data_IF_031640289795
#
_entry.id   IF_031640289795
#
_cell.length_a   1.000
_cell.length_b   1.000
_cell.length_c   1.000
_cell.angle_alpha   90.00
_cell.angle_beta   90.00
_cell.angle_gamma   90.00
#
_symmetry.space_group_name_H-M   'P 1'
#
loop_
_entity.id
_entity.type
_entity.pdbx_description
1 polymer ?
#
# COMPACT_ATOMS: atom_id res chain seq x y z
N UNK A 1 -6.50 -3.51 -14.99
CA UNK A 1 -6.50 -2.89 -13.28
C UNK A 1 -7.38 -4.32 -12.75
N UNK A 2 -7.21 -4.69 -11.57
CA UNK A 2 -7.73 -5.61 -10.80
C UNK A 2 -7.92 -4.77 -9.60
N UNK A 3 -9.20 -5.34 -8.71
CA UNK A 3 -9.50 -4.60 -7.42
C UNK A 3 -9.81 -5.73 -6.28
N UNK A 4 -8.98 -4.82 -5.40
CA UNK A 4 -8.97 -6.00 -4.01
C UNK A 4 -9.81 -4.90 -2.91
N UNK A 5 -9.78 -5.38 -1.72
CA UNK A 5 -10.41 -4.56 -0.57
C UNK A 5 -9.21 -4.96 0.71
N UNK A 6 -8.97 -3.97 1.72
CA UNK A 6 -8.45 -4.14 2.93
C UNK A 6 -9.40 -3.77 3.55
N UNK A 7 -8.99 -4.56 5.23
CA UNK A 7 -9.89 -4.77 6.76
C UNK A 7 -9.91 -3.21 7.12
N UNK A 8 -9.74 -2.12 6.54
CA UNK A 8 -9.33 -0.97 7.16
C UNK A 8 -10.39 -0.78 8.24
N UNK A 9 -11.71 -1.15 8.15
CA UNK A 9 -12.97 -0.57 9.21
C UNK A 9 -12.59 -1.87 9.89
N UNK A 10 -12.10 -3.05 10.33
CA UNK A 10 -12.04 -4.23 10.95
C UNK A 10 -10.85 -4.22 11.98
N UNK A 11 -10.03 -3.34 11.27
CA UNK A 11 -8.51 -3.50 12.10
C UNK A 11 -8.16 -3.85 13.65
N UNK A 12 -9.36 -3.18 13.81
CA UNK A 12 -8.89 -3.05 15.95
C UNK A 12 -9.55 -4.28 16.23
N UNK A 13 -10.60 -5.02 15.96
CA UNK A 13 -11.14 -6.15 15.83
C UNK A 13 -10.32 -7.21 15.53
N UNK A 14 -9.64 -7.19 14.45
CA UNK A 14 -8.55 -7.95 14.21
C UNK A 14 -7.31 -8.19 15.04
N UNK A 15 -6.40 -7.02 14.99
CA UNK A 15 -5.41 -6.63 14.86
C UNK A 15 -4.93 -6.61 16.96
N UNK A 16 -6.20 -5.95 17.55
CA UNK A 16 -6.23 -5.07 18.81
C UNK A 16 -7.22 -6.25 19.72
N UNK A 17 -8.16 -6.50 19.74
CA UNK A 17 -9.24 -7.48 20.19
C UNK A 17 -9.24 -8.41 19.73
N UNK A 18 -8.95 -9.03 18.58
CA UNK A 18 -8.34 -10.81 18.28
C UNK A 18 -10.26 -11.40 18.33
N UNK A 19 -10.71 -10.34 18.04
CA UNK A 19 -12.45 -11.00 18.17
C UNK A 19 -13.22 -11.14 16.65
N UNK A 20 -12.10 -10.65 15.59
CA UNK A 20 -12.21 -11.26 13.84
C UNK A 20 -11.06 -11.93 13.56
N UNK A 21 -11.04 -13.24 13.13
CA UNK A 21 -10.29 -13.89 12.08
C UNK A 21 -10.20 -14.08 10.88
N UNK A 22 -8.81 -14.10 10.22
CA UNK A 22 -9.19 -13.98 8.66
C UNK A 22 -10.24 -14.23 7.65
N UNK A 23 -10.61 -15.52 8.37
CA UNK A 23 -11.78 -16.42 8.17
C UNK A 23 -13.41 -15.55 8.22
N UNK A 24 -13.05 -14.92 9.29
CA UNK A 24 -14.29 -14.07 9.34
C UNK A 24 -14.02 -12.90 8.20
N UNK A 25 -13.02 -12.35 8.34
CA UNK A 25 -13.01 -11.39 7.29
C UNK A 25 -13.17 -11.87 5.72
N UNK A 26 -12.80 -12.74 5.11
CA UNK A 26 -13.24 -13.55 3.98
C UNK A 26 -14.31 -13.84 3.76
N UNK A 27 -15.14 -14.66 5.02
CA UNK A 27 -16.58 -14.63 4.85
C UNK A 27 -17.55 -13.35 4.54
N UNK A 28 -17.26 -11.98 5.44
CA UNK A 28 -17.36 -10.91 5.35
C UNK A 28 -17.46 -10.15 3.81
N UNK A 29 -16.42 -9.92 3.49
CA UNK A 29 -15.83 -9.61 1.75
C UNK A 29 -16.32 -10.17 0.98
N UNK A 30 -17.28 -11.68 1.00
CA UNK A 30 -18.19 -12.13 0.01
C UNK A 30 -18.98 -11.53 -1.13
N UNK A 31 -19.80 -10.28 0.32
CA UNK A 31 -21.11 -9.16 -0.29
C UNK A 31 -20.22 -8.43 -1.34
N UNK A 32 -18.93 -8.40 -1.58
CA UNK A 32 -18.32 -7.26 -2.31
C UNK A 32 -18.28 -7.86 -4.00
N UNK A 33 -18.29 -7.45 -4.79
CA UNK A 33 -17.90 -7.78 -5.83
C UNK A 33 -16.64 -6.83 -6.65
N UNK A 34 -15.28 -7.79 -6.30
CA UNK A 34 -14.13 -7.76 -6.19
C UNK A 34 -13.52 -8.66 -6.24
N UNK A 35 -11.95 -8.59 -7.43
CA UNK A 35 -11.11 -9.73 -7.59
C UNK A 35 -10.32 -10.14 -6.34
N UNK A 36 -10.21 -9.60 -5.28
CA UNK A 36 -9.33 -10.30 -4.27
C UNK A 36 -9.14 -9.55 -3.30
N UNK A 37 -8.28 -10.03 -2.20
CA UNK A 37 -8.11 -9.47 -0.51
C UNK A 37 -6.99 -9.18 -0.04
N UNK A 38 -7.13 -7.77 0.21
CA UNK A 38 -5.57 -7.41 0.81
C UNK A 38 -5.79 -8.12 2.09
N UNK A 39 -4.41 -8.57 2.79
CA UNK A 39 -4.34 -9.19 4.37
C UNK A 39 -3.61 -8.36 4.85
N UNK A 40 -3.69 -8.51 6.33
CA UNK A 40 -2.80 -7.77 7.22
C UNK A 40 -1.78 -8.96 8.44
N UNK A 41 -0.52 -8.52 8.28
CA UNK A 41 -0.14 -9.23 9.54
C UNK A 41 -0.52 -9.50 10.66
N UNK A 42 -1.18 -8.61 11.06
CA UNK A 42 -2.16 -9.04 12.27
C UNK A 42 -3.39 -10.01 12.59
N UNK A 43 -3.58 -10.55 11.13
CA UNK A 43 -4.47 -11.93 10.80
C UNK A 43 -4.03 -13.26 11.75
N UNK A 44 -3.07 -13.13 10.85
CA UNK A 44 -1.77 -14.28 11.46
C UNK A 44 -1.20 -14.36 12.49
N UNK A 45 -2.21 -14.81 13.33
CA UNK A 45 -2.27 -15.27 14.89
C UNK A 45 -1.37 -16.34 15.28
N UNK A 46 -1.64 -17.19 14.12
CA UNK A 46 -0.68 -18.63 13.66
C UNK A 46 0.08 -18.07 12.22
N UNK A 47 1.38 -18.89 12.28
CA UNK A 47 1.97 -19.10 11.24
C UNK A 47 2.37 -20.62 10.26
N UNK A 48 1.75 -21.70 11.13
CA UNK A 48 1.84 -22.66 10.89
C UNK A 48 1.58 -22.96 8.88
N UNK A 49 2.16 -23.54 8.43
CA UNK A 49 1.98 -24.33 6.99
C UNK A 49 0.47 -24.49 6.80
N UNK A 50 0.01 -25.34 8.11
CA UNK A 50 -1.60 -26.16 8.03
C UNK A 50 -2.30 -24.76 8.00
N UNK A 51 -2.11 -24.12 9.06
CA UNK A 51 -2.86 -22.56 8.86
C UNK A 51 -3.09 -21.86 7.65
N UNK A 52 -1.83 -21.60 7.31
CA UNK A 52 -2.02 -20.68 5.89
C UNK A 52 -2.50 -21.30 4.91
N UNK A 53 -2.42 -22.42 4.64
CA UNK A 53 -2.66 -23.19 3.72
C UNK A 53 -4.51 -23.61 3.69
N UNK A 54 -4.91 -23.56 5.34
CA UNK A 54 -6.68 -23.25 5.42
C UNK A 54 -6.86 -21.82 5.04
N UNK A 55 -5.93 -20.76 5.31
CA UNK A 55 -6.79 -19.23 4.89
C UNK A 55 -6.77 -19.56 3.19
N UNK A 56 -5.76 -20.12 2.36
CA UNK A 56 -5.51 -19.98 1.07
C UNK A 56 -6.25 -21.05 0.43
N UNK A 57 -6.95 -22.14 0.67
CA UNK A 57 -8.19 -22.68 0.67
C UNK A 57 -9.71 -22.06 0.58
N UNK A 58 -9.77 -21.04 1.78
CA UNK A 58 -11.05 -20.28 1.79
C UNK A 58 -10.83 -19.34 1.09
N UNK A 59 -9.76 -18.24 0.70
CA UNK A 59 -9.48 -17.97 -0.28
C UNK A 59 -10.35 -17.49 -1.40
N UNK A 60 -9.73 -19.16 -1.93
CA UNK A 60 -9.96 -19.60 -3.44
C UNK A 60 -11.81 -20.22 -3.60
N UNK A 61 -12.01 -20.92 -2.12
CA UNK A 61 -12.97 -21.31 -2.23
C UNK A 61 -14.57 -19.84 -2.04
N UNK A 62 -13.86 -18.86 -1.50
CA UNK A 62 -14.42 -17.66 -2.06
C UNK A 62 -14.37 -16.90 -3.15
N UNK A 63 -13.61 -17.67 -3.88
CA UNK A 63 -13.48 -16.68 -5.07
C UNK A 63 -12.27 -15.29 -5.19
N UNK A 64 -11.52 -15.51 -4.75
CA UNK A 64 -10.59 -14.14 -4.11
C UNK A 64 -9.30 -14.76 -4.06
N UNK A 65 -8.69 -13.72 -5.24
CA UNK A 65 -7.19 -13.71 -4.73
C UNK A 65 -6.35 -12.78 -4.01
N UNK A 66 -5.01 -13.24 -3.66
CA UNK A 66 -4.80 -12.43 -2.23
C UNK A 66 -3.33 -11.72 -3.12
N UNK A 67 -3.22 -10.12 -3.43
CA UNK A 67 -2.39 -9.32 -4.56
C UNK A 67 -1.08 -9.12 -3.19
N UNK A 68 -1.54 -8.66 -2.63
CA UNK A 68 -0.83 -8.11 -1.19
C UNK A 68 -0.90 -8.73 0.13
N UNK A 69 0.15 -8.88 0.99
CA UNK A 69 0.15 -9.08 2.20
C UNK A 69 0.43 -7.31 3.15
N UNK A 70 0.01 -7.01 3.81
CA UNK A 70 0.25 -5.55 4.20
C UNK A 70 0.83 -6.01 5.84
N UNK A 71 2.34 -5.59 5.97
CA UNK A 71 3.62 -5.81 7.38
C UNK A 71 4.04 -4.45 7.41
N UNK A 72 4.07 -4.00 9.14
CA UNK A 72 4.51 -2.81 9.13
C UNK A 72 5.48 -3.12 9.90
N UNK A 73 7.17 -3.27 9.35
CA UNK A 73 8.22 -3.60 10.27
C UNK A 73 8.38 -2.20 10.61
N UNK A 74 9.56 -2.15 11.85
CA UNK A 74 10.40 -1.13 12.06
C UNK A 74 11.70 -1.26 11.78
N UNK A 75 12.31 -1.25 10.74
CA UNK A 75 13.81 -1.02 10.22
C UNK A 75 14.69 0.16 10.79
N UNK A 76 14.07 1.07 11.33
CA UNK A 76 14.86 2.13 11.52
C UNK A 76 15.05 1.94 13.24
N UNK A 77 14.39 0.88 14.01
CA UNK A 77 14.44 1.08 15.35
C UNK A 77 15.87 0.81 15.84
N UNK A 78 16.21 1.96 16.89
CA UNK A 78 17.54 2.20 17.54
C UNK A 78 18.31 1.29 18.00
N UNK A 79 17.62 0.06 18.43
CA UNK A 79 18.45 -1.57 19.00
C UNK A 79 18.69 -2.14 17.66
N UNK A 80 19.18 -2.60 17.65
CA UNK A 80 20.02 -3.49 16.57
C UNK A 80 19.41 -4.99 17.12
N UNK A 81 19.11 -5.34 18.39
CA UNK A 81 18.29 -6.56 17.94
C UNK A 81 17.24 -6.41 17.85
N UNK A 82 16.61 -5.49 17.86
CA UNK A 82 15.00 -5.39 17.45
C UNK A 82 14.57 -5.08 15.81
N UNK A 83 15.90 -4.52 15.09
CA UNK A 83 15.59 -4.40 13.65
C UNK A 83 15.79 -6.10 13.10
N UNK A 84 16.69 -6.26 13.66
CA UNK A 84 16.96 -7.78 13.26
C UNK A 84 16.05 -9.14 13.86
N UNK A 85 15.11 -8.16 14.81
CA UNK A 85 13.63 -9.26 15.24
C UNK A 85 12.26 -9.03 13.92
N UNK A 86 12.33 -7.99 13.88
CA UNK A 86 11.53 -6.87 12.58
C UNK A 86 12.08 -7.59 11.25
N UNK A 87 12.90 -7.88 10.63
CA UNK A 87 13.38 -8.18 9.22
C UNK A 87 13.49 -9.96 9.58
N UNK A 88 13.47 -10.54 10.71
CA UNK A 88 12.85 -11.75 10.72
C UNK A 88 11.40 -12.14 10.43
N UNK A 89 10.86 -11.43 11.28
CA UNK A 89 9.09 -11.34 11.05
C UNK A 89 8.77 -10.62 9.46
N UNK A 90 9.43 -10.07 9.14
CA UNK A 90 9.31 -9.67 7.45
C UNK A 90 9.67 -10.58 6.71
N UNK A 91 10.42 -11.60 6.60
CA UNK A 91 11.05 -12.52 6.02
C UNK A 91 9.75 -13.60 6.09
N UNK A 92 9.17 -13.98 7.48
CA UNK A 92 8.13 -14.59 7.72
C UNK A 92 6.91 -13.87 6.91
N UNK A 93 6.38 -12.90 7.00
CA UNK A 93 5.35 -12.20 6.02
C UNK A 93 5.29 -12.63 4.58
N UNK A 94 7.11 -12.56 4.21
CA UNK A 94 7.28 -12.86 2.34
C UNK A 94 6.97 -14.26 2.08
N UNK A 95 7.20 -15.03 2.75
CA UNK A 95 6.84 -16.66 3.15
C UNK A 95 5.16 -16.71 2.62
N UNK A 96 4.88 -16.59 3.91
CA UNK A 96 3.23 -16.10 3.82
C UNK A 96 2.37 -16.04 2.56
N UNK A 97 3.11 -14.72 2.12
CA UNK A 97 2.73 -14.05 1.19
C UNK A 97 2.88 -14.98 -0.65
N UNK A 98 3.84 -15.52 -0.92
CA UNK A 98 4.65 -16.36 -1.83
C UNK A 98 3.29 -17.43 -1.60
N UNK A 99 2.71 -18.04 -0.35
CA UNK A 99 1.90 -19.11 -0.14
C UNK A 99 0.58 -19.26 -0.91
N UNK A 100 -0.18 -17.89 -0.12
CA UNK A 100 -1.50 -17.31 -0.68
C UNK A 100 -1.09 -16.49 -1.48
N UNK A 101 -0.61 -16.26 -2.07
CA UNK A 101 -0.39 -14.98 -3.40
C UNK A 101 0.01 -15.67 -4.57
N UNK A 102 0.75 -16.27 -4.70
CA UNK A 102 1.61 -16.65 -5.51
C UNK A 102 2.52 -15.93 -6.13
N UNK A 103 3.01 -16.50 -7.29
CA UNK A 103 4.29 -15.21 -7.95
C UNK A 103 3.62 -14.23 -8.40
N UNK A 104 4.88 -13.20 -8.48
CA UNK A 104 4.60 -12.12 -7.67
C UNK A 104 3.14 -11.11 -7.31
N UNK A 105 2.79 -12.11 -6.28
CA UNK A 105 2.24 -11.16 -5.18
C UNK A 105 3.05 -10.33 -4.18
N UNK A 106 2.65 -9.37 -3.80
CA UNK A 106 3.24 -8.01 -3.31
C UNK A 106 3.40 -8.01 -1.35
N UNK A 107 4.57 -8.10 -0.09
CA UNK A 107 4.70 -7.95 0.18
C UNK A 107 5.08 -6.61 0.66
N UNK A 108 4.51 -5.66 1.69
CA UNK A 108 4.53 -4.35 2.40
C UNK A 108 5.72 -4.51 2.89
N UNK A 109 6.82 -3.20 3.09
CA UNK A 109 7.19 -3.15 3.33
C UNK A 109 7.31 -1.67 3.57
N UNK A 110 7.91 -1.40 5.16
CA UNK A 110 8.24 0.71 5.66
C UNK A 110 9.66 0.90 6.21
N UNK A 111 9.46 1.81 6.09
CA UNK A 111 10.68 2.50 6.12
C UNK A 111 10.88 1.69 8.18
N UNK A 112 10.25 1.95 8.43
CA UNK A 112 10.36 2.02 10.42
C UNK A 112 9.93 3.53 11.13
N UNK A 113 10.12 3.46 11.87
CA UNK A 113 9.80 5.01 13.03
C UNK A 113 10.37 5.63 12.94
N UNK A 114 10.07 7.10 12.49
CA UNK A 114 11.24 7.94 12.96
C UNK A 114 11.88 8.71 14.76
N UNK A 115 12.61 7.39 14.90
CA UNK A 115 12.81 7.74 16.34
C UNK A 115 14.04 8.88 16.88
N UNK A 116 13.11 9.02 18.12
CA UNK A 116 14.51 10.46 18.34
C UNK A 116 15.68 9.66 18.65
N UNK A 117 16.42 10.94 17.86
CA UNK A 117 17.87 10.40 17.59
C UNK A 117 18.36 9.61 16.78
N UNK A 118 18.21 8.87 15.94
CA UNK A 118 18.08 8.42 14.65
C UNK A 118 18.76 9.63 13.52
N UNK A 119 19.65 9.72 13.15
CA UNK A 119 19.96 10.78 11.94
C UNK A 119 18.97 10.47 10.66
N UNK A 120 18.47 11.01 9.60
CA UNK A 120 18.96 10.69 8.38
C UNK A 120 19.79 10.14 7.97
N UNK A 121 21.01 10.23 7.36
CA UNK A 121 21.49 9.03 7.03
C UNK A 121 21.45 7.61 7.55
N UNK A 122 21.49 7.32 8.86
CA UNK A 122 21.31 5.76 9.98
C UNK A 122 20.18 5.35 9.69
N UNK A 123 18.99 6.01 9.37
CA UNK A 123 17.58 5.20 9.02
C UNK A 123 17.74 4.96 7.71
N UNK A 124 18.12 5.94 7.13
CA UNK A 124 18.28 5.55 5.40
C UNK A 124 19.07 4.07 5.23
N UNK A 125 19.95 4.04 5.87
CA UNK A 125 21.65 3.04 5.66
C UNK A 125 20.67 1.53 6.24
N UNK A 126 20.12 1.81 7.48
CA UNK A 126 19.42 0.86 8.29
C UNK A 126 17.61 0.08 7.57
N UNK A 127 17.28 1.44 7.06
CA UNK A 127 16.18 0.45 6.01
C UNK A 127 16.56 -0.21 4.66
N UNK A 128 17.62 0.57 4.19
CA UNK A 128 17.92 0.02 2.94
C UNK A 128 18.75 -1.53 3.25
N UNK A 129 19.82 -1.66 4.09
CA UNK A 129 20.00 -2.56 4.23
C UNK A 129 19.18 -3.85 4.85
N UNK A 130 18.10 -3.16 5.77
CA UNK A 130 16.97 -4.00 5.96
C UNK A 130 16.22 -4.49 4.77
N UNK A 131 15.80 -3.85 3.61
CA UNK A 131 15.45 -4.33 2.31
C UNK A 131 16.34 -4.81 1.74
N UNK A 132 17.53 -4.99 1.39
CA UNK A 132 18.28 -5.73 0.64
C UNK A 132 18.37 -7.42 1.46
N UNK A 133 18.67 -7.10 2.63
CA UNK A 133 18.72 -8.21 3.32
C UNK A 133 17.46 -9.33 2.86
N UNK A 134 16.09 -9.01 2.78
CA UNK A 134 14.57 -9.27 2.50
C UNK A 134 15.03 -9.79 1.03
N UNK A 135 15.43 -9.08 0.07
CA UNK A 135 15.64 -9.48 -1.27
C UNK A 135 15.62 -10.72 -1.92
N UNK A 136 16.99 -11.53 -1.34
CA UNK A 136 17.38 -12.61 -1.84
C UNK A 136 16.56 -13.90 -1.73
N UNK A 137 15.23 -13.59 -0.12
CA UNK A 137 14.35 -14.30 0.08
C UNK A 137 12.74 -14.20 -0.97
N UNK A 138 12.76 -12.74 -1.13
CA UNK A 138 11.46 -12.33 -2.05
C UNK A 138 12.08 -12.60 -3.55
N UNK A 139 13.08 -12.88 -3.91
CA UNK A 139 13.49 -13.50 -5.36
C UNK A 139 13.22 -15.05 -5.24
N UNK A 140 13.87 -15.50 -3.80
CA UNK A 140 13.78 -17.07 -4.64
C UNK A 140 12.48 -17.33 -4.61
N UNK A 141 11.62 -16.72 -3.52
CA UNK A 141 10.01 -17.08 -3.96
C UNK A 141 9.25 -16.31 -4.67
N UNK A 142 9.58 -15.43 -6.07
CA UNK A 142 8.72 -14.26 -6.59
C UNK A 142 7.93 -13.44 -6.33
N UNK A 143 8.12 -12.55 -5.17
CA UNK A 143 7.70 -12.28 -4.21
C UNK A 143 8.29 -10.22 -4.48
N UNK A 144 6.92 -9.83 -4.31
CA UNK A 144 7.59 -8.04 -4.63
C UNK A 144 7.76 -7.64 -3.39
N UNK A 145 8.82 -7.05 -3.00
CA UNK A 145 8.42 -6.02 -1.81
C UNK A 145 8.21 -4.78 -2.38
N UNK A 146 7.05 -4.25 -1.57
CA UNK A 146 6.34 -3.06 -2.35
C UNK A 146 6.44 -1.70 -0.88
N UNK A 147 7.39 -0.87 -0.86
CA UNK A 147 7.61 0.26 0.09
C UNK A 147 6.36 1.11 -0.50
N UNK A 148 5.28 1.49 0.81
CA UNK A 148 4.49 2.20 0.73
C UNK A 148 4.70 4.03 1.43
N UNK A 149 4.50 4.61 0.55
CA UNK A 149 4.52 6.30 1.18
C UNK A 149 3.28 6.09 2.37
N UNK A 150 4.19 5.93 3.51
CA UNK A 150 3.26 5.50 4.78
C UNK A 150 3.21 6.96 5.50
N UNK A 151 2.57 7.21 6.67
CA UNK A 151 2.80 8.46 7.59
C UNK A 151 3.18 7.57 8.93
N UNK A 152 1.83 6.67 9.49
CA UNK A 152 2.37 5.95 10.95
C UNK A 152 1.09 4.69 10.60
N UNK A 153 2.10 3.39 11.42
CA UNK A 153 1.07 2.23 11.96
C UNK A 153 0.49 2.35 12.99
N UNK A 154 -0.72 2.09 13.35
CA UNK A 154 -1.69 2.61 14.23
C UNK A 154 -1.15 1.72 15.60
N UNK A 155 0.37 0.96 15.54
CA UNK A 155 0.74 0.44 16.75
C UNK A 155 1.51 1.19 17.19
N UNK A 156 2.54 2.17 15.99
CA UNK A 156 3.72 3.06 16.28
C UNK A 156 3.46 4.24 17.15
N UNK A 157 4.74 4.40 17.93
CA UNK A 157 4.86 5.46 18.77
C UNK A 157 5.14 6.63 18.26
N UNK A 158 6.14 6.71 16.83
CA UNK A 158 6.97 8.09 16.06
C UNK A 158 5.70 7.49 14.78
N UNK A 159 6.08 8.67 13.73
CA UNK A 159 5.68 8.51 12.54
C UNK A 159 6.84 7.81 12.01
N UNK A 160 6.38 7.65 10.72
CA UNK A 160 6.64 7.03 9.35
C UNK A 160 8.14 7.76 9.24
N UNK A 161 9.56 6.60 9.22
CA UNK A 161 11.22 7.14 8.85
C UNK A 161 10.92 8.36 7.68
N UNK A 162 10.19 8.06 6.42
CA UNK A 162 10.02 8.23 4.87
C UNK A 162 8.94 8.43 5.00
N UNK A 163 8.14 9.07 5.74
CA UNK A 163 6.99 9.89 5.60
C UNK A 163 7.01 10.97 4.31
N UNK A 164 8.47 11.70 4.34
CA UNK A 164 8.74 13.23 3.18
C UNK A 164 9.12 12.29 1.90
N UNK A 165 8.42 13.00 0.96
CA UNK A 165 8.64 13.14 -0.15
C UNK A 165 10.16 12.52 -0.18
N UNK A 166 11.60 13.62 0.18
CA UNK A 166 12.47 13.73 -0.48
C UNK A 166 13.33 12.48 0.57
N UNK A 167 12.95 12.17 1.34
CA UNK A 167 13.79 11.02 2.28
C UNK A 167 12.60 9.83 1.79
N UNK A 168 11.77 9.67 1.29
CA UNK A 168 10.99 8.23 0.24
C UNK A 168 11.80 8.41 -0.87
N UNK A 169 12.14 9.29 -1.70
CA UNK A 169 12.72 9.02 -3.39
C UNK A 169 14.44 8.60 -2.90
N UNK A 170 14.87 9.16 -1.84
CA UNK A 170 15.94 8.49 -1.42
C UNK A 170 16.38 7.51 -1.04
N UNK A 171 15.69 6.67 -0.20
CA UNK A 171 15.53 5.60 0.24
C UNK A 171 15.03 4.67 -1.32
N UNK A 172 14.07 5.01 -1.97
CA UNK A 172 13.99 4.18 -3.01
C UNK A 172 15.15 4.25 -3.88
N UNK A 173 15.65 5.43 -4.02
CA UNK A 173 17.02 5.26 -4.93
C UNK A 173 18.09 4.25 -4.93
N UNK A 174 18.00 4.03 -3.05
CA UNK A 174 19.16 3.31 -2.57
C UNK A 174 19.04 1.69 -3.11
N UNK A 175 17.87 1.28 -3.91
CA UNK A 175 17.71 0.00 -4.06
C UNK A 175 17.53 -0.29 -4.86
N UNK A 176 18.35 -1.07 -5.99
CA UNK A 176 18.58 -0.90 -7.45
C UNK A 176 17.86 -2.37 -7.60
N UNK A 177 17.06 -3.06 -7.10
CA UNK A 177 16.20 -4.29 -8.14
C UNK A 177 14.70 -3.83 -8.44
N UNK A 178 14.72 -3.80 -9.36
CA UNK A 178 12.95 -3.34 -10.15
C UNK A 178 12.22 -4.31 -10.42
N UNK A 179 12.65 -5.77 -10.66
CA UNK A 179 11.99 -6.60 -10.55
C UNK A 179 11.28 -7.17 -9.53
N UNK A 180 11.52 -7.17 -7.69
CA UNK A 180 11.17 -7.73 -7.01
C UNK A 180 10.92 -6.59 -5.92
N UNK A 181 11.58 -4.81 -6.47
CA UNK A 181 11.62 -4.48 -5.22
C UNK A 181 10.93 -2.73 -5.85
N UNK A 182 9.48 -2.38 -5.29
CA UNK A 182 8.73 -1.08 -6.10
C UNK A 182 7.72 -0.16 -4.73
N UNK A 183 7.29 0.64 -5.53
CA UNK A 183 6.28 1.12 -4.75
C UNK A 183 5.11 0.63 -4.52
N UNK A 184 4.42 1.17 -3.61
CA UNK A 184 2.95 0.66 -3.47
C UNK A 184 2.55 2.02 -3.06
N UNK A 185 1.83 2.72 -3.98
CA UNK A 185 1.35 4.40 -3.40
C UNK A 185 -0.09 4.35 -3.39
N UNK A 186 -0.21 5.27 -1.93
CA UNK A 186 -1.25 5.39 -0.93
C UNK A 186 -1.73 6.97 -1.39
N UNK A 187 -2.30 7.46 -2.17
CA UNK A 187 -2.27 8.59 -2.46
C UNK A 187 -3.14 9.87 -1.30
N UNK A 188 -3.63 8.74 -0.23
CA UNK A 188 -3.95 9.62 0.85
C UNK A 188 -2.67 10.06 1.69
N UNK A 189 -2.04 9.34 2.10
CA UNK A 189 -0.76 9.59 2.31
C UNK A 189 0.36 10.44 2.23
N UNK A 190 0.02 10.57 0.79
CA UNK A 190 1.08 12.16 0.54
C UNK A 190 0.24 13.18 0.78
N UNK A 191 -0.72 13.29 0.46
CA UNK A 191 -2.07 14.66 1.47
C UNK A 191 -1.44 14.54 2.83
N UNK A 192 -1.31 13.50 3.99
CA UNK A 192 -1.15 13.57 5.17
C UNK A 192 0.34 14.22 5.48
N UNK A 193 1.08 13.69 3.95
CA UNK A 193 2.87 14.42 3.93
C UNK A 193 2.72 15.89 4.14
N UNK A 194 1.33 16.56 3.59
CA UNK A 194 1.17 17.84 2.94
C UNK A 194 1.73 17.80 1.86
N UNK A 195 1.88 16.70 1.18
CA UNK A 195 2.37 16.92 -0.48
C UNK A 195 1.03 16.86 -1.46
N UNK A 196 1.27 16.92 -2.83
CA UNK A 196 0.26 16.61 -3.89
C UNK A 196 0.23 15.15 -4.03
N UNK A 197 -0.35 14.60 -3.89
CA UNK A 197 -0.44 12.70 -4.52
C UNK A 197 -0.41 12.61 -5.75
N UNK A 198 -0.38 13.47 -6.61
CA UNK A 198 -0.56 13.44 -8.10
C UNK A 198 1.05 13.76 -8.22
N UNK A 199 1.40 14.77 -7.64
CA UNK A 199 2.63 15.27 -8.40
C UNK A 199 3.66 13.92 -7.67
N UNK A 200 3.27 13.46 -6.30
CA UNK A 200 3.76 12.56 -5.86
C UNK A 200 3.94 11.08 -6.83
N UNK A 201 2.62 10.77 -7.66
CA UNK A 201 2.63 9.88 -7.96
C UNK A 201 3.10 9.87 -9.79
N UNK A 202 3.38 10.96 -10.02
CA UNK A 202 4.73 11.32 -11.37
C UNK A 202 6.03 11.29 -10.74
N UNK A 203 6.33 11.19 -9.85
CA UNK A 203 8.09 11.11 -8.99
C UNK A 203 8.01 9.51 -9.14
N UNK A 204 6.94 8.71 -8.82
CA UNK A 204 7.15 6.92 -8.74
C UNK A 204 6.78 5.96 -9.41
N UNK A 205 5.97 6.98 -10.85
CA UNK A 205 5.33 6.17 -11.52
C UNK A 205 6.15 4.55 -12.41
N UNK A 206 7.30 4.49 -12.66
CA UNK A 206 8.25 3.55 -13.04
C UNK A 206 8.38 2.85 -12.54
N UNK A 207 7.88 2.37 -10.62
CA UNK A 207 8.30 2.23 -9.88
C UNK A 207 7.11 1.58 -9.03
N UNK A 208 5.91 2.18 -9.50
CA UNK A 208 4.60 1.60 -8.84
C UNK A 208 4.30 0.13 -9.24
N UNK A 209 4.14 -0.88 -8.45
CA UNK A 209 3.67 -2.38 -8.39
C UNK A 209 1.94 -2.46 -7.83
N UNK A 210 2.18 -1.42 -6.72
CA UNK A 210 0.27 -1.86 -6.46
C UNK A 210 -0.14 -0.64 -5.82
N UNK A 211 -1.61 -0.16 -5.58
CA UNK A 211 -1.67 1.12 -5.37
C UNK A 211 -2.70 0.68 -3.78
N UNK A 212 -2.83 1.23 -2.85
CA UNK A 212 -3.95 1.69 -2.21
C UNK A 212 -5.04 2.51 -2.53
N UNK A 213 -6.10 2.31 -2.64
CA UNK A 213 -7.01 3.62 -2.89
C UNK A 213 -7.47 3.87 -1.79
N UNK A 214 -7.16 5.14 -0.94
CA UNK A 214 -7.66 5.73 0.05
C UNK A 214 -7.96 7.49 -0.39
N UNK A 215 -8.90 8.27 0.53
CA UNK A 215 -9.42 9.08 0.74
C UNK A 215 -9.41 10.36 1.76
N UNK A 216 -9.22 11.41 2.01
CA UNK A 216 -9.18 12.30 2.65
C UNK A 216 -10.54 13.37 2.74
N UNK A 217 -10.61 14.14 3.46
CA UNK A 217 -11.30 15.50 3.47
C UNK A 217 -11.04 16.34 4.44
N UNK A 218 -10.63 17.59 4.25
CA UNK A 218 -10.15 18.63 5.58
C UNK A 218 -11.16 18.45 6.38
N UNK A 219 -11.26 18.68 7.71
CA UNK A 219 -11.98 19.53 8.81
C UNK A 219 -12.92 20.28 8.54
N UNK A 220 -13.88 20.43 9.01
CA UNK A 220 -14.75 21.98 8.63
C UNK A 220 -14.06 23.02 9.11
N UNK A 221 -13.97 24.08 8.34
CA UNK A 221 -13.00 25.70 8.71
C UNK A 221 -11.48 25.25 8.34
N UNK A 222 -10.94 24.43 7.86
CA UNK A 222 -9.73 24.34 7.80
C UNK A 222 -8.99 24.42 6.39
N UNK A 223 -8.15 24.47 6.12
CA UNK A 223 -7.51 24.67 4.83
C UNK A 223 -6.19 23.32 4.55
N UNK A 224 -5.89 23.34 3.21
CA UNK A 224 -4.19 22.73 2.62
C UNK A 224 -3.20 23.94 3.45
N UNK A 225 -3.15 24.91 3.25
CA UNK A 225 -1.94 25.73 4.04
C UNK A 225 -2.05 25.16 5.61
N UNK A 226 -3.51 25.24 6.25
CA UNK A 226 -3.35 24.64 7.64
C UNK A 226 -2.61 23.15 7.79
N UNK A 227 -2.99 22.48 7.02
CA UNK A 227 -2.14 21.12 7.01
C UNK A 227 -0.74 21.01 6.63
N UNK A 228 -0.66 21.76 5.81
CA UNK A 228 1.14 21.81 5.52
C UNK A 228 1.86 22.76 6.84
N UNK A 229 0.88 23.58 7.23
CA UNK A 229 1.41 24.02 8.66
C UNK A 229 1.76 23.60 10.17
N UNK A 230 0.29 22.36 9.69
CA UNK A 230 0.42 21.56 10.56
C UNK A 230 1.50 20.58 10.86
N UNK A 231 2.58 20.37 11.26
CA UNK A 231 3.91 19.17 11.70
C UNK A 231 2.99 18.23 11.65
N UNK A 232 3.07 17.59 10.20
CA UNK A 232 2.29 16.10 9.42
C UNK A 232 3.00 14.71 10.51
N UNK A 233 3.83 15.09 11.70
CA UNK A 233 4.86 13.99 12.34
C UNK A 233 3.63 13.57 13.41
N UNK A 234 1.78 13.43 13.64
CA UNK A 234 1.03 13.67 14.42
C UNK A 234 0.32 12.02 13.41
N UNK A 235 0.85 11.48 12.57
CA UNK A 235 0.11 10.14 12.00
C UNK A 235 -1.02 10.64 11.95
N UNK A 236 -2.19 10.79 12.21
CA UNK A 236 -3.63 11.61 11.70
C UNK A 236 -3.74 12.93 12.00
N UNK A 237 -3.14 14.01 11.23
CA UNK A 237 -3.59 15.15 11.33
C UNK A 237 -5.14 15.77 11.93
N UNK A 238 -5.78 15.76 13.19
CA UNK A 238 -6.91 16.21 13.46
C UNK A 238 -7.31 16.70 12.62
N UNK A 239 -6.76 17.84 11.23
CA UNK A 239 -7.25 18.21 10.16
C UNK A 239 -7.41 17.57 9.31
N UNK A 240 -7.89 16.00 8.89
CA UNK A 240 -8.13 14.89 8.49
C UNK A 240 -8.95 14.15 8.57
N UNK A 241 -9.92 13.90 7.82
CA UNK A 241 -10.80 12.89 8.08
C UNK A 241 -10.56 11.37 7.01
N UNK A 242 -10.89 10.59 7.19
CA UNK A 242 -11.09 9.72 6.14
C UNK A 242 -12.63 9.91 5.05
N UNK A 243 -12.42 10.13 3.62
CA UNK A 243 -13.69 9.85 3.24
C UNK A 243 -13.46 9.05 2.18
N UNK A 244 -14.84 9.00 1.19
CA UNK A 244 -15.00 7.56 0.46
C UNK A 244 -14.43 7.68 -0.71
N UNK A 245 -13.68 7.04 -1.46
CA UNK A 245 -12.79 7.25 -2.80
C UNK A 245 -13.55 8.02 -3.68
N UNK A 246 -12.38 8.94 -4.00
CA UNK A 246 -12.83 9.87 -4.96
C UNK A 246 -14.44 10.75 -4.75
N UNK A 247 -14.22 11.13 -3.18
CA UNK A 247 -14.90 12.16 -2.95
C UNK A 247 -14.49 13.25 -1.81
N UNK A 248 -13.31 13.09 -1.61
CA UNK A 248 -12.17 13.74 -0.99
C UNK A 248 -11.15 14.77 -1.85
N UNK A 249 -9.99 14.56 -1.17
CA UNK A 249 -8.82 15.76 -1.36
C UNK A 249 -8.22 15.60 -2.67
N UNK A 250 -7.93 13.86 -2.96
CA UNK A 250 -7.44 13.62 -4.36
C UNK A 250 -8.06 13.42 -5.85
N UNK A 251 -7.22 13.63 -6.69
CA UNK A 251 -7.74 14.07 -8.21
C UNK A 251 -7.12 12.63 -8.53
N UNK A 252 -8.35 11.56 -8.21
CA UNK A 252 -8.57 10.71 -8.95
C UNK A 252 -8.65 10.33 -10.56
N UNK A 253 -8.84 11.60 -11.05
CA UNK A 253 -9.47 11.28 -12.60
C UNK A 253 -7.51 11.84 -12.89
N UNK A 254 -7.39 12.54 -12.67
CA UNK A 254 -5.49 12.61 -12.70
C UNK A 254 -4.72 11.39 -12.37
N UNK A 255 -4.96 10.37 -11.30
CA UNK A 255 -4.05 9.93 -10.83
C UNK A 255 -4.36 8.23 -12.03
N UNK A 256 -5.87 8.03 -12.74
CA UNK A 256 -5.79 7.36 -13.21
C UNK A 256 -5.19 7.66 -14.56
N UNK A 257 -5.57 8.69 -15.16
CA UNK A 257 -4.62 8.51 -16.12
C UNK A 257 -3.85 8.39 -16.56
N UNK A 258 -2.87 8.86 -15.06
CA UNK A 258 -1.01 8.75 -14.98
C UNK A 258 -0.96 7.19 -14.90
N UNK A 259 -1.75 6.64 -14.06
CA UNK A 259 -1.29 5.22 -14.34
C UNK A 259 -1.81 4.27 -15.47
N UNK A 260 -2.89 4.66 -16.24
CA UNK A 260 -3.53 4.16 -17.20
C UNK A 260 -2.23 4.80 -19.03
N UNK A 261 -1.61 6.02 -18.65
CA UNK A 261 -0.63 6.31 -19.77
C UNK A 261 0.16 5.87 -19.40
N UNK A 262 0.72 4.90 -18.09
CA UNK A 262 2.21 4.20 -17.76
C UNK A 262 1.72 2.84 -18.11
N UNK A 263 0.63 2.42 -18.84
CA UNK A 263 -0.26 1.06 -18.97
C UNK A 263 -0.03 0.38 -17.64
N UNK A 264 -0.04 0.88 -16.41
CA UNK A 264 -0.64 0.10 -15.29
C UNK A 264 -1.72 -0.86 -15.23
N UNK A 265 -1.54 -2.08 -15.40
CA UNK A 265 -2.37 -3.71 -15.21
C UNK A 265 -2.73 -4.04 -13.84
N UNK A 266 -1.76 -3.50 -13.00
CA UNK A 266 -1.98 -4.31 -12.00
C UNK A 266 -3.14 -3.99 -10.56
N UNK A 267 -2.76 -4.22 -9.29
CA UNK A 267 -4.07 -4.21 -8.56
C UNK A 267 -4.34 -2.49 -7.47
N UNK A 268 -5.57 -2.16 -7.69
CA UNK A 268 -5.88 -1.49 -6.78
C UNK A 268 -6.25 -1.55 -5.93
N UNK A 269 -5.90 -1.47 -4.44
CA UNK A 269 -6.89 -1.83 -3.02
C UNK A 269 -7.67 -0.81 -2.43
N UNK A 270 -8.93 -1.34 -2.13
CA UNK A 270 -9.63 -0.34 -1.68
C UNK A 270 -9.20 -0.25 0.19
N UNK A 271 -8.78 0.70 0.63
CA UNK A 271 -8.16 1.31 2.14
C UNK A 271 -9.37 2.24 2.64
N UNK A 272 -10.55 2.00 2.81
CA UNK A 272 -11.46 2.46 2.64
C UNK A 272 -12.85 1.85 4.06
N UNK A 273 -13.59 2.13 4.00
CA UNK A 273 -14.95 1.06 4.91
C UNK A 273 -14.74 1.46 6.19
N UNK A 274 -14.01 2.78 7.10
CA UNK A 274 -13.79 3.24 8.27
C UNK A 274 -15.49 3.28 9.09
N UNK A 275 -16.52 3.90 8.22
CA UNK A 275 -18.09 3.69 8.53
C UNK A 275 -18.71 2.68 7.94
N UNK A 276 -18.04 1.26 7.92
CA UNK A 276 -18.87 -0.13 7.42
C UNK A 276 -18.80 -0.35 6.01
N UNK A 277 -19.50 -1.42 5.69
CA UNK A 277 -19.78 -1.80 4.38
C UNK A 277 -20.25 -1.08 3.09
N UNK A 278 -21.28 0.01 4.11
CA UNK A 278 -21.89 0.68 2.73
C UNK A 278 -20.73 1.76 1.93
N UNK A 279 -20.04 2.13 2.92
CA UNK A 279 -18.54 2.82 2.62
C UNK A 279 -17.73 2.24 1.55
N UNK A 280 -17.26 1.01 1.80
CA UNK A 280 -16.76 0.02 0.98
C UNK A 280 -17.31 -0.19 -0.22
N UNK A 281 -18.68 -0.85 0.02
CA UNK A 281 -19.20 -0.64 -2.11
C UNK A 281 -19.54 0.61 -2.61
N UNK A 282 -19.55 1.45 -1.57
CA UNK A 282 -19.53 2.68 -2.81
C UNK A 282 -17.81 2.60 -3.53
N UNK A 283 -16.97 2.60 -2.59
CA UNK A 283 -15.57 2.72 -3.16
C UNK A 283 -15.16 1.80 -4.42
N UNK A 284 -16.24 0.64 -4.21
CA UNK A 284 -16.02 -0.56 -4.86
C UNK A 284 -16.64 0.20 -6.13
N UNK A 285 -18.02 0.24 -5.94
CA UNK A 285 -18.38 1.14 -6.96
C UNK A 285 -17.72 1.82 -8.11
N UNK A 286 -16.85 2.81 -7.42
CA UNK A 286 -15.97 3.86 -8.03
C UNK A 286 -14.66 3.40 -8.53
N UNK A 287 -14.19 2.28 -8.38
CA UNK A 287 -13.40 1.83 -9.10
C UNK A 287 -13.86 0.72 -10.17
N UNK A 288 -14.72 0.13 -10.01
CA UNK A 288 -15.39 -0.35 -11.32
C UNK A 288 -15.46 0.79 -12.39
N UNK A 289 -16.41 1.80 -11.82
CA UNK A 289 -16.08 2.97 -13.24
C UNK A 289 -15.00 2.87 -13.49
N UNK A 290 -14.02 3.57 -12.69
CA UNK A 290 -12.82 4.05 -13.40
C UNK A 290 -12.43 3.14 -14.05
N UNK A 291 -12.21 1.59 -13.63
CA UNK A 291 -11.94 0.35 -14.40
C UNK A 291 -12.32 0.46 -15.77
N UNK A 292 -13.42 0.70 -15.86
CA UNK A 292 -13.98 0.93 -17.39
C UNK A 292 -13.97 2.20 -18.29
N UNK A 293 -13.63 3.05 -17.05
CA UNK A 293 -13.29 4.50 -18.05
C UNK A 293 -11.55 4.63 -18.38
N UNK A 294 -11.27 4.21 -17.91
CA UNK A 294 -9.52 4.20 -17.56
C UNK A 294 -8.73 3.40 -18.42
N UNK A 295 -9.45 2.22 -17.78
CA UNK A 295 -8.29 0.72 -17.92
C UNK A 295 -9.24 -0.14 -19.25
N UNK A 296 -10.93 -0.01 -19.48
CA UNK A 296 -11.05 -0.87 -20.74
C UNK A 296 -10.77 -1.05 -21.76
N UNK A 297 -9.88 0.21 -22.30
CA UNK A 297 -9.55 0.36 -23.64
C UNK A 297 -8.52 -0.95 -24.40
N UNK A 298 -9.29 -1.63 -25.36
CA UNK A 298 -8.35 -2.35 -26.12
C UNK A 298 -6.95 -2.52 -26.63
N UNK A 299 -6.24 -3.01 -26.36
CA UNK A 299 -4.54 -3.14 -27.00
C UNK A 299 -4.61 -2.15 -28.23
N UNK A 300 -5.20 -1.77 -29.07
CA UNK A 300 -5.12 -1.07 -30.28
C UNK A 300 -5.29 0.39 -29.68
N UNK A 301 -6.11 1.48 -28.87
CA UNK A 301 -5.57 2.44 -28.29
C UNK A 301 -5.00 2.54 -27.29
N UNK A 302 -3.88 1.81 -26.52
CA UNK A 302 -2.63 1.46 -26.07
C UNK A 302 -1.34 1.58 -27.04
N UNK A 303 -1.83 1.20 -28.07
CA UNK A 303 -0.54 1.28 -29.29
C UNK A 303 -0.66 2.22 -29.49
N UNK A 304 -1.50 3.12 -30.22
CA UNK A 304 -1.86 4.04 -30.58
C UNK A 304 -1.15 5.37 -29.96
N UNK A 305 -1.60 5.67 -28.52
CA UNK A 305 -1.32 7.18 -27.29
C UNK A 305 0.64 6.79 -27.75
N UNK A 306 1.04 5.25 -27.74
CA UNK A 306 2.35 5.03 -27.49
C UNK A 306 3.32 5.63 -28.91
N UNK A 307 2.51 5.50 -29.57
CA UNK A 307 3.04 6.07 -30.90
C UNK A 307 3.23 7.14 -31.06
N UNK A 308 2.07 8.16 -30.41
CA UNK A 308 1.79 9.42 -30.75
C UNK A 308 2.91 10.06 -29.75
N UNK A 309 2.89 9.22 -28.76
CA UNK A 309 4.40 10.04 -27.60
C UNK A 309 5.22 9.52 -28.10
N UNK A 310 5.45 8.24 -28.81
CA UNK A 310 7.02 8.32 -28.95
C UNK A 310 7.35 9.49 -30.34
N UNK A 311 6.34 9.70 -31.58
CA UNK A 311 6.56 10.43 -32.53
C UNK A 311 6.40 12.10 -32.17
N UNK A 312 5.74 12.36 -30.86
CA UNK A 312 5.98 13.63 -30.36
C UNK A 312 7.50 14.03 -29.60
N UNK A 313 8.48 12.88 -29.40
CA UNK A 313 9.40 13.00 -28.12
C UNK A 313 10.44 12.51 -29.48
N UNK A 314 10.59 12.60 -30.99
CA UNK A 314 11.75 12.49 -31.86
C UNK A 314 12.72 11.65 -31.49
N UNK A 315 11.85 10.20 -30.87
CA UNK A 315 12.95 9.20 -30.78
C UNK A 315 13.00 7.95 -31.37
#
# INVERSE_FOLDING_TARGET
>A
MRISVFPKGDLEAIAVHRTMSVHDWIEKARVLPVDGLELYSGMFWQTSDDFVDQVGEHLAAAGFEMPMLCASPDFTHPEPQRRAEEIAAEAQMIRITARLGGPRASTRVLSGQRHPGVSREQGLEWAASAIETLLPLARELDVTLALENHYKDGSWKYPEFAQRTDVFLELLGRIDDRAHFGVQYDPSNAIVAGDDSAEFLDLVIDRVVTMQASDRRLAPGTSLDDLRRSDGTLGYSPLLQHGVIGRGLNDYPRIFRTLAAAGYDGWISIEDGVNGMDEMRASVEFLQEARQMYFGGSTQVRVAAHDEARRATGV
#
